data_IF_391422063556
#
_entry.id   IF_391422063556
#
_cell.length_a   1.000
_cell.length_b   1.000
_cell.length_c   1.000
_cell.angle_alpha   90.00
_cell.angle_beta   90.00
_cell.angle_gamma   90.00
#
_symmetry.space_group_name_H-M   'P 1'
#
loop_
_entity.id
_entity.type
_entity.pdbx_description
1 polymer ?
#
# COMPACT_ATOMS: atom_id res chain seq x y z
N UNK A 1 10.53 18.86 -0.42
CA UNK A 1 10.35 18.18 0.82
C UNK A 1 8.58 18.35 0.88
N UNK A 2 7.86 17.52 1.58
CA UNK A 2 6.56 17.49 1.82
C UNK A 2 6.21 18.82 3.04
N UNK A 3 5.37 19.93 2.77
CA UNK A 3 5.14 20.80 3.94
C UNK A 3 4.25 20.19 5.09
N UNK A 4 4.71 19.96 5.71
CA UNK A 4 4.27 19.28 6.84
C UNK A 4 3.67 20.88 7.85
N UNK A 5 2.42 20.93 7.73
CA UNK A 5 1.47 21.89 8.45
C UNK A 5 1.67 21.62 9.78
N UNK A 6 2.01 21.61 10.97
CA UNK A 6 2.00 21.85 11.97
C UNK A 6 0.60 21.24 12.42
N UNK A 7 -0.58 22.25 12.08
CA UNK A 7 -1.79 21.64 12.55
C UNK A 7 -2.56 20.66 12.01
N UNK A 8 -1.53 19.34 11.19
CA UNK A 8 -2.08 18.40 11.01
C UNK A 8 -0.95 16.85 11.10
N UNK A 9 0.11 17.75 12.12
CA UNK A 9 1.50 16.55 12.40
C UNK A 9 0.43 15.33 13.23
N UNK A 10 -0.34 15.76 14.07
CA UNK A 10 -1.11 14.57 14.64
C UNK A 10 -1.76 13.19 13.52
N UNK A 11 -2.20 13.79 11.84
CA UNK A 11 -2.26 12.46 11.13
C UNK A 11 -1.43 11.82 11.03
N UNK A 12 0.09 12.18 11.23
CA UNK A 12 1.08 11.52 10.78
C UNK A 12 0.99 9.97 11.32
N UNK A 13 0.31 9.89 12.74
CA UNK A 13 0.44 8.61 13.40
C UNK A 13 -0.12 7.86 13.48
N UNK A 14 -1.85 8.32 12.92
CA UNK A 14 -2.51 7.62 11.99
C UNK A 14 -1.98 7.13 10.48
N UNK A 15 -1.53 7.77 9.65
CA UNK A 15 -0.93 7.88 8.46
C UNK A 15 0.41 6.59 8.48
N UNK A 16 0.98 6.09 9.76
CA UNK A 16 1.81 5.22 9.72
C UNK A 16 0.99 3.49 10.50
N UNK A 17 0.09 4.36 11.43
CA UNK A 17 -0.93 2.95 11.80
C UNK A 17 -1.57 2.38 10.57
N UNK A 18 -1.79 3.16 10.05
CA UNK A 18 -2.75 2.30 8.71
C UNK A 18 -1.92 1.67 7.63
N UNK A 19 -0.71 2.44 7.84
CA UNK A 19 0.21 2.07 6.53
C UNK A 19 0.35 0.40 6.91
N UNK A 20 1.48 0.34 8.49
CA UNK A 20 2.04 -0.54 8.92
C UNK A 20 0.44 -1.42 9.06
N UNK A 21 -0.89 -1.66 9.22
CA UNK A 21 -1.95 -2.51 8.86
C UNK A 21 -2.08 -2.95 7.11
N UNK A 22 -1.78 -1.93 6.37
CA UNK A 22 -1.81 -2.31 5.22
C UNK A 22 -0.72 -3.09 4.92
N UNK A 23 0.31 -3.01 5.19
CA UNK A 23 1.42 -4.09 5.40
C UNK A 23 1.11 -5.26 5.57
N UNK A 24 0.53 -5.36 6.67
CA UNK A 24 0.32 -6.74 6.98
C UNK A 24 -0.71 -7.61 6.11
N UNK A 25 -1.86 -6.72 5.48
CA UNK A 25 -3.14 -6.82 4.99
C UNK A 25 -2.34 -7.26 3.58
N UNK A 26 -1.51 -6.58 3.06
CA UNK A 26 -0.95 -6.98 1.61
C UNK A 26 0.29 -8.23 1.97
N UNK A 27 0.66 -8.47 2.95
CA UNK A 27 1.45 -9.77 3.07
C UNK A 27 0.21 -11.52 3.07
N UNK A 28 -0.60 -10.59 3.39
CA UNK A 28 -1.66 -12.33 3.99
C UNK A 28 -2.34 -12.13 2.56
N UNK A 29 -2.24 -11.01 2.17
CA UNK A 29 -3.55 -11.03 0.34
C UNK A 29 -2.52 -11.76 -0.10
N UNK A 30 -1.32 -11.51 -0.54
CA UNK A 30 0.04 -11.99 -1.26
C UNK A 30 -0.11 -13.92 -1.15
N UNK A 31 0.06 -13.98 0.21
CA UNK A 31 0.18 -15.29 0.62
C UNK A 31 -1.01 -16.20 -0.19
N UNK A 32 -2.09 -15.41 0.16
CA UNK A 32 -3.46 -16.15 -0.28
C UNK A 32 -4.03 -16.10 -1.76
N UNK A 33 -3.18 -15.37 -2.75
CA UNK A 33 -3.16 -14.81 -3.95
C UNK A 33 -2.27 -16.16 -4.48
N UNK A 34 -1.31 -16.28 -3.57
CA UNK A 34 -0.19 -17.86 -4.56
C UNK A 34 -0.64 -18.89 -4.12
N UNK A 35 -1.57 -19.12 -3.06
CA UNK A 35 -2.29 -20.16 -2.70
C UNK A 35 -3.00 -20.84 -3.39
N UNK A 36 -3.78 -19.71 -3.77
CA UNK A 36 -4.66 -19.70 -4.94
C UNK A 36 -4.48 -19.54 -6.72
N UNK A 37 -3.77 -19.58 -6.68
CA UNK A 37 -2.84 -18.79 -8.23
C UNK A 37 -3.69 -19.51 -9.17
N UNK A 38 -3.83 -21.57 -8.83
CA UNK A 38 -4.43 -22.21 -10.18
C UNK A 38 -5.91 -22.04 -10.23
N UNK A 39 -6.79 -21.13 -8.83
CA UNK A 39 -7.96 -21.12 -9.11
C UNK A 39 -8.66 -19.92 -9.90
N UNK A 40 -7.84 -19.06 -9.97
CA UNK A 40 -7.86 -17.36 -10.32
C UNK A 40 -8.60 -17.65 -12.19
N UNK A 41 -9.63 -17.02 -12.16
CA UNK A 41 -10.55 -16.76 -13.39
C UNK A 41 -9.83 -16.33 -14.65
N UNK A 42 -10.14 -17.04 -15.85
CA UNK A 42 -9.51 -16.49 -16.68
C UNK A 42 -9.78 -14.98 -17.08
N UNK A 43 -9.07 -14.28 -17.32
CA UNK A 43 -9.12 -12.71 -17.69
C UNK A 43 -7.59 -12.38 -18.99
N UNK A 44 -8.27 -10.91 -19.66
CA UNK A 44 -7.86 -10.81 -20.36
C UNK A 44 -6.29 -10.17 -20.04
N UNK A 45 -5.59 -10.27 -21.37
CA UNK A 45 -3.62 -9.85 -20.62
C UNK A 45 -3.65 -8.64 -20.07
N UNK A 46 -4.51 -7.74 -20.24
CA UNK A 46 -4.96 -6.10 -19.75
C UNK A 46 -5.29 -6.41 -18.16
N UNK A 47 -6.55 -7.02 -17.97
CA UNK A 47 -6.64 -7.69 -16.59
C UNK A 47 -5.72 -8.09 -15.92
N UNK A 48 -4.83 -9.02 -15.87
CA UNK A 48 -3.79 -9.88 -16.03
C UNK A 48 -2.47 -8.58 -15.44
N UNK A 49 -2.27 -7.95 -16.18
CA UNK A 49 -1.30 -6.72 -15.94
C UNK A 49 -1.59 -5.71 -15.31
N UNK A 50 -2.98 -5.43 -14.94
CA UNK A 50 -3.21 -4.18 -14.12
C UNK A 50 -3.41 -4.21 -12.83
N UNK A 51 -3.79 -6.25 -12.48
CA UNK A 51 -3.80 -6.93 -11.42
C UNK A 51 -2.21 -6.53 -10.27
N UNK A 52 -1.35 -7.33 -11.48
CA UNK A 52 0.32 -7.10 -11.50
C UNK A 52 0.64 -6.15 -10.83
N UNK A 53 0.56 -5.27 -11.60
CA UNK A 53 0.83 -3.76 -11.49
C UNK A 53 0.40 -3.19 -9.89
N UNK A 54 -1.10 -3.90 -9.64
CA UNK A 54 -1.75 -3.00 -8.20
C UNK A 54 -1.24 -4.28 -7.04
N UNK A 55 -0.49 -5.47 -7.04
CA UNK A 55 -0.10 -6.01 -6.48
C UNK A 55 1.17 -5.73 -6.02
N UNK A 56 2.13 -5.62 -7.28
CA UNK A 56 3.77 -5.03 -7.08
C UNK A 56 3.88 -3.79 -6.21
N UNK A 57 2.67 -2.57 -6.50
CA UNK A 57 2.52 -1.05 -5.92
C UNK A 57 2.24 -1.51 -4.22
N UNK A 58 0.78 -2.01 -4.23
CA UNK A 58 0.44 -2.28 -2.26
C UNK A 58 2.05 -3.21 -1.83
N UNK A 59 2.69 -3.96 -2.06
CA UNK A 59 3.41 -3.97 -1.34
C UNK A 59 4.98 -2.95 -1.68
N UNK A 60 5.22 -2.56 -2.75
CA UNK A 60 6.52 -1.45 -2.88
C UNK A 60 6.16 -0.49 -1.82
N UNK A 61 4.98 0.08 -2.05
CA UNK A 61 4.66 1.65 -1.35
C UNK A 61 5.50 1.46 0.16
N UNK A 62 4.25 0.26 0.72
CA UNK A 62 4.78 0.68 2.29
C UNK A 62 5.93 -0.32 2.95
N UNK A 63 6.72 -1.19 1.80
CA UNK A 63 7.91 -1.78 2.27
C UNK A 63 8.85 -0.84 2.43
N UNK A 64 8.76 0.28 1.64
CA UNK A 64 9.63 1.44 1.21
C UNK A 64 9.45 2.04 2.15
N UNK A 65 8.62 2.91 2.58
CA UNK A 65 8.00 3.22 3.94
C UNK A 65 9.00 2.88 4.97
N UNK A 66 8.45 1.67 5.72
CA UNK A 66 8.98 0.74 6.45
C UNK A 66 11.17 1.13 6.14
N UNK A 67 11.46 0.63 5.01
CA UNK A 67 12.79 1.11 5.25
C UNK A 67 13.00 2.33 5.11
N UNK A 68 12.13 3.17 4.99
CA UNK A 68 12.75 5.04 5.75
C UNK A 68 11.90 5.14 7.19
N UNK A 69 11.19 4.10 7.50
CA UNK A 69 10.97 4.71 9.10
C UNK A 69 11.94 4.00 10.04
N UNK A 70 12.50 2.56 9.76
CA UNK A 70 13.76 2.04 10.43
C UNK A 70 14.87 3.22 10.24
N UNK A 71 15.57 3.06 9.18
CA UNK A 71 16.42 4.18 8.85
C UNK A 71 16.54 5.67 8.96
N UNK A 72 15.06 6.31 9.71
CA UNK A 72 15.07 7.55 9.73
C UNK A 72 15.73 8.45 11.21
N UNK A 73 15.73 7.16 11.93
CA UNK A 73 15.86 7.41 13.81
C UNK A 73 14.91 8.73 14.43
N UNK A 74 13.88 9.03 13.76
CA UNK A 74 12.76 10.07 13.92
C UNK A 74 11.72 9.83 14.59
N UNK A 75 12.02 9.04 15.58
CA UNK A 75 11.19 7.97 16.58
C UNK A 75 10.66 6.74 16.18
N UNK A 76 9.88 6.52 17.36
CA UNK A 76 9.41 4.71 16.61
C UNK A 76 8.43 4.70 16.22
N UNK A 77 8.32 3.55 15.83
CA UNK A 77 6.72 3.17 15.14
C UNK A 77 5.54 2.85 16.38
N UNK A 78 4.74 3.84 16.65
CA UNK A 78 3.39 3.36 17.40
C UNK A 78 2.50 3.25 16.42
N UNK A 79 1.86 2.39 16.55
CA UNK A 79 0.78 1.39 15.52
C UNK A 79 -0.38 1.68 16.47
N UNK A 80 -1.57 2.86 16.74
CA UNK A 80 -2.64 2.56 17.08
C UNK A 80 -2.32 2.94 19.03
N UNK A 81 -0.98 2.94 19.31
CA UNK A 81 -0.44 3.48 20.38
C UNK A 81 0.63 2.24 21.28
N UNK A 82 0.65 1.61 20.32
CA UNK A 82 1.37 0.30 20.42
C UNK A 82 2.86 0.20 20.09
N UNK A 83 3.74 0.22 20.52
CA UNK A 83 5.19 0.18 19.75
C UNK A 83 5.79 -0.82 19.36
N UNK A 84 5.92 -0.72 18.00
CA UNK A 84 5.95 -2.10 17.42
C UNK A 84 7.52 -1.99 16.26
N UNK A 85 7.80 -1.47 16.54
CA UNK A 85 9.31 -0.90 16.21
C UNK A 85 10.03 0.38 16.89
N UNK A 86 11.20 0.43 17.81
CA UNK A 86 11.97 1.55 18.76
C UNK A 86 12.94 1.78 17.29
N UNK A 87 13.40 3.12 17.79
CA UNK A 87 14.12 4.00 16.31
C UNK A 87 15.24 3.81 16.67
N UNK A 88 16.54 3.79 15.74
CA UNK A 88 18.01 3.35 15.77
C UNK A 88 18.33 4.99 15.83
N UNK A 89 19.60 4.63 16.81
CA UNK A 89 20.27 5.91 17.29
C UNK A 89 20.70 6.34 16.49
N UNK A 90 21.52 6.09 15.56
CA UNK A 90 21.87 6.85 14.53
C UNK A 90 21.11 6.61 12.99
N UNK A 91 20.33 7.97 11.81
CA UNK A 91 20.12 7.68 10.75
C UNK A 91 20.88 7.02 9.74
N UNK A 92 20.46 5.97 9.21
CA UNK A 92 20.77 5.45 7.74
C UNK A 92 20.39 6.19 6.47
N UNK A 93 21.48 7.04 5.66
CA UNK A 93 21.25 7.85 4.71
C UNK A 93 20.88 6.98 4.05
N UNK A 94 21.13 6.18 3.34
CA UNK A 94 20.51 5.61 2.20
C UNK A 94 19.14 4.88 2.15
N UNK A 95 18.25 4.32 3.46
CA UNK A 95 17.24 4.06 3.52
C UNK A 95 15.86 5.54 3.86
N UNK A 96 16.42 6.28 4.34
CA UNK A 96 16.32 7.68 4.52
C UNK A 96 15.88 8.37 2.64
N UNK A 97 16.45 8.40 2.11
CA UNK A 97 17.08 8.73 0.90
C UNK A 97 15.98 7.92 -0.34
N UNK A 98 16.20 6.75 -0.37
CA UNK A 98 15.41 5.81 -0.96
C UNK A 98 13.87 6.21 -0.46
N UNK A 99 13.15 6.06 1.03
CA UNK A 99 12.15 6.31 1.10
C UNK A 99 11.67 7.93 0.71
N UNK A 100 12.61 9.01 1.06
CA UNK A 100 12.24 10.41 0.03
C UNK A 100 12.26 10.20 -1.48
N UNK A 101 12.99 9.56 -2.31
CA UNK A 101 12.35 9.64 -3.13
C UNK A 101 11.83 8.95 -4.40
N UNK A 102 11.19 7.64 -3.29
CA UNK A 102 10.29 6.68 -3.98
C UNK A 102 8.67 6.19 -3.27
N UNK A 103 8.91 6.81 -1.96
CA UNK A 103 7.61 6.45 -1.34
C UNK A 103 6.00 7.11 -1.83
N UNK A 104 6.64 8.40 -1.83
CA UNK A 104 5.48 8.99 -2.70
C UNK A 104 4.62 9.52 -3.79
N UNK A 105 6.24 9.03 -4.70
CA UNK A 105 5.72 9.01 -6.12
C UNK A 105 4.90 7.88 -6.55
N UNK A 106 5.79 6.71 -5.70
CA UNK A 106 4.81 5.12 -5.70
C UNK A 106 3.67 5.40 -4.86
N UNK A 107 3.06 6.20 -4.31
CA UNK A 107 1.90 5.93 -3.37
C UNK A 107 0.97 6.71 -4.90
N UNK A 108 1.31 7.85 -5.10
CA UNK A 108 0.85 8.73 -6.09
C UNK A 108 -0.35 7.93 -7.12
N UNK A 109 1.73 6.95 -7.90
CA UNK A 109 1.06 6.07 -8.80
C UNK A 109 0.22 4.48 -8.38
N UNK A 110 0.00 4.42 -7.16
CA UNK A 110 -0.69 3.62 -6.69
C UNK A 110 -2.27 4.31 -7.12
N UNK A 111 -2.41 5.54 -6.16
CA UNK A 111 -3.56 5.89 -5.97
C UNK A 111 -4.16 6.30 -7.33
N UNK A 112 -3.37 6.25 -8.16
CA UNK A 112 -3.98 6.63 -10.02
C UNK A 112 -4.49 5.32 -10.21
N UNK A 113 -4.04 4.01 -10.12
CA UNK A 113 -4.46 2.85 -10.47
C UNK A 113 -5.39 2.05 -9.44
N UNK A 114 -5.66 2.77 -8.43
CA UNK A 114 -6.16 2.23 -7.50
C UNK A 114 -7.92 2.61 -7.85
N UNK A 115 -7.75 4.67 -8.30
CA UNK A 115 -9.16 5.33 -8.92
C UNK A 115 -9.51 4.37 -9.79
N UNK A 116 -8.49 4.09 -11.20
CA UNK A 116 -8.98 3.47 -12.54
C UNK A 116 -9.58 2.45 -12.27
N UNK A 117 -9.10 1.06 -11.01
CA UNK A 117 -9.34 -0.19 -10.38
C UNK A 117 -10.69 0.29 -10.54
N UNK A 118 -11.30 1.20 -9.98
CA UNK A 118 -11.93 1.18 -9.14
C UNK A 118 -14.03 1.54 -9.86
N UNK A 119 -12.76 2.52 -10.83
CA UNK A 119 -13.78 2.80 -11.77
C UNK A 119 -14.33 1.86 -13.00
N UNK A 120 -13.48 1.27 -13.67
CA UNK A 120 -13.77 -0.25 -13.82
C UNK A 120 -14.53 -0.98 -13.76
N UNK A 121 -14.40 -1.65 -12.29
CA UNK A 121 -15.08 -2.05 -11.47
C UNK A 121 -16.45 -1.57 -11.61
N UNK A 122 -16.54 -0.59 -11.18
CA UNK A 122 -17.99 0.03 -11.14
C UNK A 122 -18.45 0.09 -13.12
N UNK A 123 -18.13 0.29 -14.13
CA UNK A 123 -18.11 -0.13 -15.52
C UNK A 123 -18.65 -0.95 -15.27
N UNK A 124 -18.31 -2.34 -15.49
CA UNK A 124 -18.13 -3.41 -15.48
C UNK A 124 -19.89 -3.98 -14.95
N UNK A 125 -20.06 -3.56 -13.63
CA UNK A 125 -21.08 -3.47 -12.89
C UNK A 125 -22.52 -2.91 -13.54
N UNK A 126 -22.24 -1.65 -14.14
CA UNK A 126 -23.20 -1.17 -14.73
C UNK A 126 -23.50 -2.00 -16.32
N UNK A 127 -22.55 -2.42 -16.47
CA UNK A 127 -22.87 -2.79 -18.23
C UNK A 127 -23.50 -4.62 -17.48
N UNK A 128 -23.79 -4.84 -16.29
CA UNK A 128 -24.51 -6.15 -15.31
C UNK A 128 -23.55 -7.49 -15.55
N UNK A 129 -22.54 -6.87 -15.79
CA UNK A 129 -20.92 -8.06 -15.58
C UNK A 129 -21.02 -8.55 -13.90
N UNK A 130 -21.53 -8.09 -13.40
CA UNK A 130 -21.61 -8.48 -11.50
C UNK A 130 -20.51 -8.57 -11.28
N UNK A 131 -19.36 -7.25 -11.36
CA UNK A 131 -18.32 -8.06 -11.00
C UNK A 131 -17.71 -7.81 -9.50
N UNK A 132 -18.54 -6.51 -8.91
CA UNK A 132 -18.39 -6.28 -7.47
C UNK A 132 -19.39 -7.12 -6.35
N UNK A 133 -20.39 -7.54 -6.83
CA UNK A 133 -20.62 -8.78 -5.80
C UNK A 133 -19.68 -10.07 -5.74
N UNK A 134 -18.85 -10.47 -7.14
CA UNK A 134 -17.84 -11.29 -6.91
C UNK A 134 -16.99 -11.23 -6.31
N UNK A 135 -16.67 -10.05 -5.99
CA UNK A 135 -15.36 -9.16 -4.83
C UNK A 135 -15.93 -9.29 -3.34
N UNK A 136 -17.62 -9.15 -3.54
CA UNK A 136 -17.95 -9.07 -2.38
C UNK A 136 -18.22 -10.61 -1.36
N UNK A 137 -18.29 -11.40 -2.08
CA UNK A 137 -18.16 -12.73 -1.96
C UNK A 137 -19.80 -13.24 -2.04
N UNK A 138 -20.52 -12.66 -2.89
CA UNK A 138 -21.61 -13.03 -2.84
C UNK A 138 -22.43 -13.57 -4.90
#
# INVERSE_FOLDING_TARGET
MWNINEKYYSLMGYHKSVGFLLLVLVALRLVWALANWHNRPHGSLAVKLGHAALYVLMAAVPVVAMIRQYGSARGDLEVFGITVMHKIEQPIEWMTQLGNAAHGKLAYLLFVLAFGHIAMAVLHQLRGEKIINRMAGK
#
